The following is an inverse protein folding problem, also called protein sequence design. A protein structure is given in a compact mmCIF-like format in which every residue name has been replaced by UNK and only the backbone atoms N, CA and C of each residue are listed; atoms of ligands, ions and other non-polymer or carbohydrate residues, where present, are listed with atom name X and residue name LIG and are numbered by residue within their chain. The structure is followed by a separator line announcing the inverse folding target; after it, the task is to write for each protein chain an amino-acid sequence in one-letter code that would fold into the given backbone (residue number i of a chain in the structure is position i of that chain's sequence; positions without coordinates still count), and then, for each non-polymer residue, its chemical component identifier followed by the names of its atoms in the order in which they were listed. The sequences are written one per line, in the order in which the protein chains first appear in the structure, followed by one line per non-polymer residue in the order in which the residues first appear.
data_IF_456441728071
#
_entry.id   IF_456441728071
#
_cell.length_a   1.000
_cell.length_b   1.000
_cell.length_c   1.000
_cell.angle_alpha   90.00
_cell.angle_beta   90.00
_cell.angle_gamma   90.00
#
_symmetry.space_group_name_H-M   'P 1'
#
loop_
_entity.id
_entity.type
_entity.pdbx_description
1 polymer ?
#
# COMPACT_ATOMS: atom_id res chain seq x y z
N UNK A 1 6.79 -15.33 10.08
CA UNK A 1 8.12 -14.40 9.45
C UNK A 1 8.01 -13.19 9.39
N UNK A 2 8.76 -12.08 9.17
CA UNK A 2 8.39 -10.78 8.80
C UNK A 2 9.27 -10.19 7.91
N UNK A 3 8.46 -9.67 6.94
CA UNK A 3 9.31 -8.72 6.04
C UNK A 3 9.28 -7.39 5.73
N UNK A 4 9.92 -6.18 5.56
CA UNK A 4 9.60 -4.79 5.43
C UNK A 4 9.08 -4.31 3.90
N UNK A 5 7.59 -3.81 3.79
CA UNK A 5 7.20 -3.31 2.61
C UNK A 5 7.74 -1.72 2.25
N UNK A 6 8.02 -1.46 1.76
CA UNK A 6 8.38 0.18 1.16
C UNK A 6 7.35 0.33 -0.33
N UNK A 7 6.98 1.37 -0.16
CA UNK A 7 6.62 2.37 -1.05
C UNK A 7 6.70 4.20 -1.33
N UNK A 8 7.59 3.96 -2.45
CA UNK A 8 7.99 5.43 -2.47
C UNK A 8 7.05 6.50 -3.22
N UNK A 9 6.54 7.45 -2.90
CA UNK A 9 5.61 8.62 -3.50
C UNK A 9 6.78 9.57 -4.04
N UNK A 10 6.13 10.18 -5.31
CA UNK A 10 6.84 11.05 -5.97
C UNK A 10 5.35 11.91 -6.38
N UNK A 11 5.76 13.36 -5.51
CA UNK A 11 4.28 14.33 -6.16
C UNK A 11 5.22 15.10 -7.05
N UNK A 12 4.65 15.59 -8.20
CA UNK A 12 5.42 16.57 -9.37
C UNK A 12 3.98 17.66 -9.09
N UNK A 13 4.16 19.14 -8.79
CA UNK A 13 3.34 20.11 -9.29
C UNK A 13 3.34 20.35 -11.22
N UNK A 14 2.42 19.98 -11.39
CA UNK A 14 2.30 19.85 -13.43
C UNK A 14 2.57 21.22 -13.59
N UNK A 15 2.04 22.68 -13.21
CA UNK A 15 2.64 24.27 -13.46
C UNK A 15 3.82 24.63 -13.01
N UNK A 16 4.55 24.67 -12.05
CA UNK A 16 5.73 24.81 -11.69
C UNK A 16 7.02 23.75 -11.16
N UNK A 17 6.73 22.64 -11.95
CA UNK A 17 7.55 21.29 -11.93
C UNK A 17 7.71 20.77 -10.72
N UNK A 18 7.59 21.40 -9.53
CA UNK A 18 8.50 21.25 -8.00
C UNK A 18 7.91 19.37 -7.98
N UNK A 19 8.60 19.44 -7.37
CA UNK A 19 8.55 17.92 -6.86
C UNK A 19 9.05 17.55 -5.84
N UNK A 20 8.25 16.65 -4.65
CA UNK A 20 8.18 16.44 -3.61
C UNK A 20 8.13 14.85 -3.41
N UNK A 21 8.99 13.68 -2.98
CA UNK A 21 9.22 12.89 -2.57
C UNK A 21 9.19 12.32 -1.08
N UNK A 22 8.84 11.17 -0.69
CA UNK A 22 8.80 10.17 0.65
C UNK A 22 9.17 9.22 0.40
N UNK A 23 8.88 8.09 0.93
CA UNK A 23 8.93 6.65 1.34
C UNK A 23 8.36 6.21 2.50
N UNK A 24 7.12 5.35 2.58
CA UNK A 24 6.78 4.68 3.44
C UNK A 24 7.42 3.19 3.96
N UNK A 25 7.01 2.87 4.86
CA UNK A 25 8.15 1.57 5.48
C UNK A 25 6.89 0.98 6.29
N UNK A 26 6.73 -0.46 6.25
CA UNK A 26 5.84 -1.01 6.55
C UNK A 26 6.25 -2.24 7.43
N UNK A 27 6.40 -2.81 8.46
CA UNK A 27 6.56 -4.73 8.80
C UNK A 27 5.51 -5.31 8.67
N UNK A 28 5.53 -6.11 8.03
CA UNK A 28 4.74 -7.54 8.02
C UNK A 28 4.74 -8.63 8.04
N UNK A 29 4.33 -9.42 9.50
CA UNK A 29 4.48 -10.51 10.13
C UNK A 29 3.32 -11.31 9.34
N UNK A 30 4.03 -12.71 8.50
CA UNK A 30 3.62 -13.30 7.97
C UNK A 30 3.33 -14.86 8.90
N UNK A 31 1.81 -15.36 8.87
CA UNK A 31 1.55 -16.54 9.73
C UNK A 31 2.35 -17.80 8.99
N UNK A 32 1.96 -18.98 9.55
CA UNK A 32 2.03 -20.18 8.68
C UNK A 32 1.10 -21.19 8.30
N UNK A 33 0.52 -20.81 7.73
CA UNK A 33 -0.25 -21.37 6.67
C UNK A 33 -0.10 -23.07 6.42
N UNK A 34 -0.95 -23.98 6.99
CA UNK A 34 -0.77 -25.64 6.25
C UNK A 34 -0.57 -25.60 4.82
N UNK A 35 0.46 -26.64 4.43
CA UNK A 35 0.34 -26.92 3.09
C UNK A 35 -1.04 -27.25 2.50
N UNK A 36 -2.12 -27.32 3.01
CA UNK A 36 -3.26 -27.17 2.16
C UNK A 36 -3.79 -25.90 1.71
N UNK A 37 -3.88 -24.88 2.93
CA UNK A 37 -3.79 -23.87 2.94
C UNK A 37 -3.69 -23.21 1.79
N UNK A 38 -1.79 -22.81 1.74
CA UNK A 38 -1.31 -22.42 0.65
C UNK A 38 -1.36 -23.39 -0.65
N UNK A 39 -1.56 -24.85 -0.47
CA UNK A 39 -2.02 -25.19 -1.85
C UNK A 39 -3.47 -24.34 -2.63
N UNK A 40 -4.64 -24.63 -1.95
CA UNK A 40 -5.38 -24.14 -2.19
C UNK A 40 -5.51 -22.42 -3.03
N UNK A 41 -4.40 -21.77 -1.50
CA UNK A 41 -4.41 -20.29 -2.72
C UNK A 41 -3.43 -20.08 -3.61
N UNK A 42 -2.36 -20.91 -4.16
CA UNK A 42 -1.99 -21.03 -5.15
C UNK A 42 -2.94 -21.50 -6.33
N UNK A 43 -3.66 -21.96 -6.21
CA UNK A 43 -4.41 -23.07 -6.49
C UNK A 43 -5.44 -21.51 -7.68
N UNK A 44 -5.78 -20.64 -6.19
CA UNK A 44 -6.59 -19.56 -6.59
C UNK A 44 -6.20 -19.00 -8.22
N UNK A 45 -4.76 -18.76 -8.43
CA UNK A 45 -4.19 -18.43 -9.37
C UNK A 45 -3.26 -16.50 -8.57
N UNK A 46 -4.34 -15.64 -7.78
CA UNK A 46 -4.45 -14.75 -7.25
C UNK A 46 -2.44 -14.59 -7.10
N UNK A 47 -1.94 -15.30 -6.32
CA UNK A 47 -0.35 -15.13 -6.04
C UNK A 47 0.16 -14.52 -7.23
N UNK A 48 -0.13 -15.48 -8.36
CA UNK A 48 0.61 -14.99 -9.55
C UNK A 48 0.80 -13.47 -10.41
N UNK A 49 -0.74 -12.68 -9.32
CA UNK A 49 -1.06 -11.48 -10.23
C UNK A 49 -0.73 -9.86 -8.86
N UNK A 50 0.19 -10.83 -7.97
CA UNK A 50 0.30 -9.65 -7.13
C UNK A 50 2.04 -9.98 -6.51
N UNK A 51 2.62 -9.00 -6.50
CA UNK A 51 4.15 -8.63 -5.58
C UNK A 51 4.01 -9.42 -4.54
N UNK A 52 5.22 -10.41 -4.38
CA UNK A 52 5.39 -11.39 -3.16
C UNK A 52 3.95 -12.12 -2.89
N UNK A 53 4.01 -12.56 -3.80
CA UNK A 53 2.37 -13.45 -3.91
C UNK A 53 1.22 -13.12 -2.65
N UNK A 54 1.41 -11.82 -2.28
CA UNK A 54 0.12 -11.44 -1.51
C UNK A 54 -0.13 -9.91 -1.69
N UNK A 55 -1.39 -9.83 -1.06
CA UNK A 55 -2.13 -8.48 -0.83
C UNK A 55 -3.07 -8.69 0.30
N UNK A 56 -3.16 -7.58 0.85
CA UNK A 56 -3.89 -7.37 1.84
C UNK A 56 -5.80 -7.00 1.72
N UNK A 57 -5.78 -6.91 0.42
CA UNK A 57 -7.65 -6.72 0.58
C UNK A 57 -7.77 -8.21 -0.93
N UNK A 58 -7.29 -9.09 -0.75
CA UNK A 58 -7.10 -10.65 -0.97
C UNK A 58 -7.22 -11.33 -0.52
N UNK A 59 -7.18 -12.62 -1.33
CA UNK A 59 -6.96 -14.08 -0.76
C UNK A 59 -5.46 -14.34 0.41
N UNK A 60 -5.25 -13.83 0.40
CA UNK A 60 -3.18 -13.24 0.90
C UNK A 60 -3.44 -13.10 2.27
N UNK A 61 -4.33 -12.26 2.80
CA UNK A 61 -4.77 -11.62 3.90
C UNK A 61 -5.10 -12.33 5.01
N UNK A 62 -5.51 -13.58 4.99
CA UNK A 62 -6.05 -14.16 6.34
C UNK A 62 -4.31 -14.95 6.54
N UNK A 63 -3.57 -14.95 5.82
CA UNK A 63 -2.04 -15.25 6.18
C UNK A 63 -0.70 -14.54 7.28
N UNK A 64 -1.91 -13.30 7.36
CA UNK A 64 -0.88 -12.05 7.79
C UNK A 64 -1.61 -12.02 8.91
N UNK A 65 -0.62 -12.24 10.04
CA UNK A 65 -0.59 -12.07 11.41
C UNK A 65 -0.67 -10.64 12.27
N UNK A 66 -0.02 -9.86 11.71
CA UNK A 66 0.12 -8.10 12.44
C UNK A 66 0.70 -7.53 11.14
N UNK A 67 0.33 -6.10 11.33
CA UNK A 67 0.71 -5.02 10.37
C UNK A 67 1.25 -4.06 11.32
N UNK A 68 2.60 -3.59 11.49
CA UNK A 68 3.46 -2.18 12.17
C UNK A 68 4.09 -1.09 11.05
N UNK A 69 2.65 -0.50 11.05
CA UNK A 69 3.37 1.16 9.90
C UNK A 69 1.66 1.11 9.69
N UNK A 70 1.67 1.68 8.45
CA UNK A 70 0.57 1.82 7.58
C UNK A 70 0.34 0.87 6.32
N UNK A 71 -1.14 0.77 6.62
CA UNK A 71 -1.69 -0.65 5.48
C UNK A 71 -1.28 0.10 4.08
N UNK A 72 -1.92 1.23 3.75
CA UNK A 72 -1.58 1.69 2.51
C UNK A 72 0.15 1.63 1.90
N UNK A 73 0.85 1.92 2.69
CA UNK A 73 2.22 1.15 2.53
C UNK A 73 2.13 -0.56 1.74
N UNK A 74 1.87 -1.15 1.89
CA UNK A 74 1.68 -3.00 1.40
C UNK A 74 0.50 -2.50 0.52
N UNK A 75 -0.33 -1.97 0.13
CA UNK A 75 -1.22 -1.89 -1.32
C UNK A 75 -0.33 -1.06 -2.11
N UNK A 76 0.44 -0.28 -2.11
CA UNK A 76 0.79 0.71 -2.82
C UNK A 76 0.92 2.09 -2.78
N UNK A 77 0.37 2.42 -1.61
CA UNK A 77 -0.20 3.72 -1.88
C UNK A 77 -0.63 4.65 -0.11
N UNK A 78 0.82 4.80 0.43
CA UNK A 78 0.05 5.75 1.72
C UNK A 78 -0.55 6.83 1.70
N UNK A 79 -1.66 6.95 1.63
CA UNK A 79 -2.40 7.62 2.03
C UNK A 79 -1.99 8.78 3.17
N UNK A 80 -1.19 8.75 4.35
CA UNK A 80 -0.77 9.68 5.01
C UNK A 80 0.51 10.15 4.45
N UNK A 81 1.37 9.32 3.56
CA UNK A 81 2.58 10.31 3.24
C UNK A 81 1.89 11.18 2.10
N UNK A 82 1.06 10.48 1.03
CA UNK A 82 0.29 11.77 0.08
C UNK A 82 -0.04 12.88 0.86
N UNK A 83 -0.71 12.51 2.20
CA UNK A 83 -1.50 13.98 2.68
C UNK A 83 -0.25 14.70 3.27
N UNK A 84 0.96 14.06 3.44
CA UNK A 84 1.97 15.32 3.72
C UNK A 84 2.85 15.75 2.51
N UNK A 85 3.06 15.18 1.59
CA UNK A 85 3.50 15.78 0.11
C UNK A 85 2.37 16.64 -0.44
N UNK A 86 1.22 16.73 -0.40
CA UNK A 86 0.24 17.63 -0.71
C UNK A 86 0.49 19.04 0.25
N UNK A 87 0.72 18.31 1.60
CA UNK A 87 0.61 19.73 2.07
C UNK A 87 2.05 20.61 2.07
N UNK A 88 3.12 19.42 1.02
CA UNK A 88 4.17 20.13 1.12
C UNK A 88 4.44 21.68 -0.12
N UNK A 89 2.99 21.57 -0.78
CA UNK A 89 2.45 21.97 -1.89
C UNK A 89 1.81 22.32 -1.61
N UNK A 90 1.22 22.73 -0.12
CA UNK A 90 -0.04 24.43 -0.12
C UNK A 90 -0.93 23.72 -0.36
N UNK A 91 -1.36 22.31 -0.62
CA UNK A 91 -2.47 21.80 -0.56
C UNK A 91 -3.14 21.09 -0.02
N UNK A 92 -4.16 21.12 0.58
CA UNK A 92 -5.07 20.07 1.73
C UNK A 92 -5.57 18.77 0.77
N UNK A 93 -5.19 17.94 1.72
CA UNK A 93 -6.35 16.31 0.88
C UNK A 93 -7.41 16.71 0.94
N UNK A 94 -8.12 17.48 1.52
CA UNK A 94 -9.70 17.48 1.49
C UNK A 94 -10.05 18.80 0.48
N UNK A 95 -8.84 19.23 0.30
CA UNK A 95 -9.25 20.00 -1.19
C UNK A 95 -9.61 19.51 -2.62
N UNK A 96 -9.25 18.06 -2.11
CA UNK A 96 -9.64 16.81 -3.58
C UNK A 96 -10.56 16.47 -3.59
N UNK A 97 -11.67 16.89 -2.11
CA UNK A 97 -13.14 16.21 -2.20
C UNK A 97 -13.64 16.75 -3.06
N UNK A 98 -13.58 17.85 -3.73
CA UNK A 98 -14.87 17.64 -4.84
C UNK A 98 -15.73 17.14 -5.05
N UNK A 99 -17.04 16.92 -4.38
CA UNK A 99 -18.17 16.24 -4.94
C UNK A 99 -17.85 16.15 -6.38
N UNK A 100 -18.38 14.77 -6.88
CA UNK A 100 -18.27 14.24 -8.28
C UNK A 100 -19.76 15.20 -8.63
N UNK A 101 -19.54 16.34 -9.36
CA UNK A 101 -20.88 17.03 -10.25
C UNK A 101 -21.81 15.56 -10.52
N UNK A 102 -23.12 15.51 -10.08
CA UNK A 102 -23.85 14.02 -10.87
C UNK A 102 -24.22 14.27 -12.39
#
# INVERSE_FOLDING_TARGET
RSGVLRTGHCLIDSVTGDRAEETSATVVRFGRPSPYELAAYVASSEPLRVAGAFTLDGRGAPFVESIDGDAGTVLGLSMPVLRRLLARHGRAVTDLWVASRP
#
